data_IF_113849470117
#
_entry.id   IF_113849470117
#
_cell.length_a   1.000
_cell.length_b   1.000
_cell.length_c   1.000
_cell.angle_alpha   90.00
_cell.angle_beta   90.00
_cell.angle_gamma   90.00
#
_symmetry.space_group_name_H-M   'P 1'
#
loop_
_entity.id
_entity.type
_entity.pdbx_description
1 polymer ?
#
# COMPACT_ATOMS: atom_id res chain seq x y z
N UNK A 1 2.89 -14.79 -0.65
CA UNK A 1 2.75 -13.83 -2.06
C UNK A 1 2.85 -14.79 -2.70
N UNK A 2 2.56 -14.26 -4.30
CA UNK A 2 2.76 -15.15 -5.80
C UNK A 2 4.44 -14.99 -5.58
N UNK A 3 4.81 -16.34 -6.27
CA UNK A 3 6.18 -16.00 -6.69
C UNK A 3 6.77 -15.47 -7.46
N UNK A 4 6.14 -14.72 -8.65
CA UNK A 4 6.72 -14.14 -9.98
C UNK A 4 6.51 -12.33 -9.46
N UNK A 5 5.94 -12.48 -8.78
CA UNK A 5 5.47 -11.02 -7.84
C UNK A 5 5.56 -10.83 -6.60
N UNK A 6 6.79 -11.24 -6.36
CA UNK A 6 6.58 -11.25 -4.43
C UNK A 6 7.22 -9.16 -3.90
N UNK A 7 7.18 -9.63 -2.67
CA UNK A 7 7.03 -8.20 -2.20
C UNK A 7 8.58 -7.55 -2.21
N UNK A 8 9.56 -8.27 -2.66
CA UNK A 8 10.76 -7.24 -2.90
C UNK A 8 10.56 -6.67 -4.01
N UNK A 9 9.69 -6.80 -4.67
CA UNK A 9 9.42 -6.30 -6.40
C UNK A 9 9.54 -4.52 -5.70
N UNK A 10 8.91 -3.98 -4.44
CA UNK A 10 8.34 -3.06 -4.03
C UNK A 10 9.85 -2.15 -3.81
N UNK A 11 11.13 -2.91 -3.55
CA UNK A 11 12.09 -2.28 -3.37
C UNK A 11 13.06 -2.27 -4.40
N UNK A 12 12.24 -2.47 -5.56
CA UNK A 12 13.23 -2.11 -7.31
C UNK A 12 12.90 -1.09 -7.47
N UNK A 13 14.65 -0.61 -7.99
CA UNK A 13 14.87 1.04 -8.41
C UNK A 13 14.37 1.09 -10.05
N UNK A 14 14.79 0.31 -10.82
CA UNK A 14 14.92 0.25 -12.27
C UNK A 14 13.62 0.23 -12.73
N UNK A 15 12.59 -0.96 -12.35
CA UNK A 15 11.67 -1.05 -12.93
C UNK A 15 9.93 -0.80 -11.83
N UNK A 16 9.41 -0.85 -12.54
CA UNK A 16 8.24 -1.09 -12.22
C UNK A 16 7.35 -1.95 -11.97
N UNK A 17 8.05 -3.08 -10.55
CA UNK A 17 7.28 -4.34 -10.54
C UNK A 17 6.20 -4.38 -9.84
N UNK A 18 5.41 -5.40 -10.07
CA UNK A 18 4.16 -5.66 -9.40
C UNK A 18 4.61 -6.45 -8.11
N UNK A 19 3.81 -6.40 -6.93
CA UNK A 19 3.52 -7.45 -5.68
C UNK A 19 2.14 -7.57 -5.74
N UNK A 20 1.92 -9.17 -5.69
CA UNK A 20 0.54 -9.76 -5.80
C UNK A 20 0.69 -11.00 -4.72
N UNK A 21 -0.79 -11.22 -4.28
CA UNK A 21 -1.27 -11.84 -3.32
C UNK A 21 -0.74 -13.84 -4.21
N UNK A 22 -0.98 -14.56 -3.18
CA UNK A 22 -0.82 -16.36 -3.94
C UNK A 22 -1.83 -16.17 -4.25
N UNK A 23 -2.18 -16.75 -5.78
CA UNK A 23 -3.36 -17.12 -6.76
C UNK A 23 -4.35 -18.49 -5.86
N UNK A 24 -3.40 -18.79 -4.75
CA UNK A 24 -4.11 -20.25 -4.03
C UNK A 24 -4.57 -19.86 -2.69
N UNK A 25 -3.65 -18.56 -2.29
CA UNK A 25 -4.41 -18.01 -0.99
C UNK A 25 -5.73 -17.30 -1.38
N UNK A 26 -6.82 -17.68 -0.27
CA UNK A 26 -7.90 -17.27 -0.22
C UNK A 26 -8.20 -16.47 0.86
N UNK A 27 -7.61 -15.99 1.48
CA UNK A 27 -7.15 -14.90 2.25
C UNK A 27 -8.27 -13.46 2.67
N UNK A 28 -7.72 -13.17 1.03
CA UNK A 28 -8.40 -11.76 0.63
C UNK A 28 -7.28 -10.38 1.07
N UNK A 29 -6.12 -11.23 1.92
CA UNK A 29 -5.79 -10.01 2.60
C UNK A 29 -4.11 -10.72 2.30
N UNK A 30 -3.22 -9.42 1.82
CA UNK A 30 -1.99 -9.30 1.35
C UNK A 30 -1.40 -8.20 2.69
N UNK A 31 -0.29 -8.02 3.54
CA UNK A 31 0.39 -7.42 4.14
C UNK A 31 2.01 -7.89 3.92
N UNK A 32 2.82 -6.45 4.21
CA UNK A 32 4.33 -6.46 4.35
C UNK A 32 4.69 -5.02 5.04
N UNK A 33 5.88 -5.64 6.10
CA UNK A 33 6.63 -5.00 6.37
C UNK A 33 7.97 -4.76 6.17
N UNK A 34 7.62 -3.29 5.54
CA UNK A 34 9.02 -2.52 4.92
C UNK A 34 9.85 -1.73 5.63
N UNK A 35 11.38 -1.86 5.55
CA UNK A 35 12.19 -1.95 6.67
C UNK A 35 13.06 -0.46 6.22
N UNK A 36 12.98 0.82 6.60
CA UNK A 36 13.41 1.75 5.81
C UNK A 36 14.85 1.92 6.86
N UNK A 37 15.79 2.41 5.97
CA UNK A 37 17.23 2.06 6.63
C UNK A 37 17.77 3.48 7.50
N UNK A 38 16.79 4.05 7.86
CA UNK A 38 16.81 4.83 9.12
C UNK A 38 15.26 5.71 9.19
N UNK A 39 15.49 5.48 10.74
CA UNK A 39 14.00 6.17 11.47
C UNK A 39 14.11 8.13 10.67
N UNK A 40 12.59 8.28 9.63
CA UNK A 40 12.41 9.41 10.24
C UNK A 40 11.26 10.00 9.55
N UNK A 41 10.72 11.21 9.72
CA UNK A 41 9.22 11.65 9.61
C UNK A 41 9.01 11.02 8.22
N UNK A 42 7.90 11.01 7.77
CA UNK A 42 7.29 10.46 6.82
C UNK A 42 6.11 11.75 6.41
N UNK A 43 6.72 12.43 5.32
CA UNK A 43 5.69 13.45 4.70
C UNK A 43 4.50 13.30 3.96
N UNK A 44 4.61 11.99 3.20
CA UNK A 44 3.59 12.33 1.93
C UNK A 44 4.15 10.17 1.65
N UNK A 45 3.34 9.49 1.24
CA UNK A 45 3.32 8.14 0.73
C UNK A 45 2.52 8.18 -0.72
N UNK A 46 3.26 7.34 -2.19
CA UNK A 46 2.50 7.19 -2.79
C UNK A 46 2.41 5.76 -3.10
N UNK A 47 1.36 5.27 -3.57
CA UNK A 47 0.91 3.91 -3.65
C UNK A 47 0.51 3.65 -4.91
N UNK A 48 0.83 2.82 -5.43
CA UNK A 48 0.74 2.08 -6.65
C UNK A 48 -0.31 0.94 -6.58
N UNK A 49 -1.60 1.55 -6.81
CA UNK A 49 -2.70 -0.04 -6.60
C UNK A 49 -2.89 -0.95 -8.21
N UNK A 50 -2.49 -2.08 -7.76
CA UNK A 50 -3.32 -2.80 -8.96
C UNK A 50 -4.15 -4.03 -8.60
N UNK A 51 -5.35 -3.59 -8.62
CA UNK A 51 -6.55 -4.63 -7.79
C UNK A 51 -7.19 -4.80 -6.01
N UNK A 52 -6.24 -3.82 -5.75
CA UNK A 52 -6.58 -3.94 -4.42
C UNK A 52 -7.88 -2.87 -4.02
N UNK A 53 -8.76 -3.52 -3.30
CA UNK A 53 -9.99 -2.41 -2.58
C UNK A 53 -10.29 -1.75 -1.59
N UNK A 54 -9.11 -2.51 -0.79
CA UNK A 54 -8.63 -1.49 0.75
C UNK A 54 -7.24 -1.67 1.09
N UNK A 55 -6.99 -0.42 1.44
CA UNK A 55 -5.35 0.20 2.04
C UNK A 55 -5.65 0.46 3.37
N UNK A 56 -4.51 0.16 4.17
CA UNK A 56 -4.02 0.45 5.08
C UNK A 56 -2.69 0.51 5.46
N UNK A 57 -1.81 2.18 5.86
CA UNK A 57 -0.60 1.84 6.20
C UNK A 57 -0.24 2.17 7.46
N UNK A 58 0.63 1.84 8.32
CA UNK A 58 1.04 1.99 9.90
C UNK A 58 2.24 1.57 10.07
N UNK A 59 2.55 2.17 10.36
CA UNK A 59 4.60 2.51 11.27
C UNK A 59 4.97 2.19 12.45
N UNK A 60 5.94 1.98 12.56
CA UNK A 60 6.49 1.10 13.84
C UNK A 60 8.09 2.11 14.05
N UNK A 61 8.59 2.18 15.05
CA UNK A 61 10.26 2.25 14.82
C UNK A 61 10.82 0.98 15.57
N UNK A 62 11.86 0.46 14.95
CA UNK A 62 12.30 -0.97 15.31
C UNK A 62 13.40 -0.56 16.30
N UNK A 63 13.40 0.53 17.29
CA UNK A 63 13.48 1.01 18.65
C UNK A 63 12.73 1.28 19.34
N UNK A 64 11.34 0.63 19.27
CA UNK A 64 10.52 0.85 20.26
C UNK A 64 10.26 -0.31 21.10
N UNK A 65 10.09 -0.42 21.94
CA UNK A 65 9.98 -1.54 23.24
C UNK A 65 9.04 -2.88 22.41
N UNK A 66 9.50 -4.33 22.29
CA UNK A 66 8.79 -4.93 21.23
C UNK A 66 7.34 -5.01 21.64
N UNK A 67 6.85 -4.84 22.40
CA UNK A 67 5.03 -4.75 22.66
C UNK A 67 4.59 -3.10 22.02
N UNK A 68 4.83 -2.29 22.05
CA UNK A 68 4.71 -1.39 21.36
C UNK A 68 3.92 -1.17 19.99
N UNK A 69 2.77 -1.44 19.81
CA UNK A 69 1.85 -1.19 18.68
C UNK A 69 1.93 -0.13 17.56
N UNK A 70 2.26 -0.70 16.41
CA UNK A 70 2.23 -0.12 15.44
C UNK A 70 1.05 1.49 15.21
N UNK A 71 1.45 2.26 14.48
CA UNK A 71 0.53 2.94 14.59
C UNK A 71 -0.26 3.51 13.46
N UNK A 72 -1.25 4.42 13.14
CA UNK A 72 -1.54 4.42 11.95
C UNK A 72 -1.76 5.45 11.38
N UNK A 73 -0.61 5.18 10.23
CA UNK A 73 0.17 6.53 9.77
C UNK A 73 -1.27 6.97 8.18
N UNK A 74 -1.91 5.49 7.83
CA UNK A 74 -2.95 5.71 6.95
C UNK A 74 -4.23 4.95 7.13
N UNK A 75 -5.13 5.72 7.65
CA UNK A 75 -6.59 4.47 7.88
C UNK A 75 -6.58 3.75 6.57
N UNK A 76 -7.59 2.83 7.25
CA UNK A 76 -8.44 1.63 6.02
C UNK A 76 -9.22 3.13 5.08
N UNK A 77 -8.63 2.54 3.88
CA UNK A 77 -9.38 3.59 2.76
C UNK A 77 -9.85 2.83 2.14
N UNK A 78 -10.91 3.30 1.01
CA UNK A 78 -11.33 2.56 -0.07
C UNK A 78 -10.48 2.77 -1.26
N UNK A 79 -9.75 2.06 -2.19
CA UNK A 79 -9.05 2.52 -2.99
C UNK A 79 -10.04 2.56 -4.73
N UNK A 80 -11.09 0.77 -4.68
CA UNK A 80 -11.60 1.09 -6.01
C UNK A 80 -13.35 0.46 -5.26
N UNK A 81 -14.13 0.88 -5.62
CA UNK A 81 -15.09 0.77 -5.41
C UNK A 81 -16.12 -0.41 -5.85
N UNK A 82 -16.81 -0.81 -4.94
CA UNK A 82 -17.76 -2.19 -5.14
C UNK A 82 -18.63 -1.75 -6.58
N UNK A 83 -18.88 -0.65 -7.21
CA UNK A 83 -19.14 -0.64 -8.30
C UNK A 83 -18.37 -1.18 -9.77
N UNK A 84 -16.84 -0.18 -9.32
CA UNK A 84 -15.92 -0.09 -10.23
C UNK A 84 -15.17 -1.75 -10.53
N UNK A 85 -15.39 -2.61 -9.26
CA UNK A 85 -15.25 -3.81 -9.11
C UNK A 85 -16.15 -4.93 -9.99
N UNK A 86 -17.78 -4.60 -10.27
CA UNK A 86 -18.57 -4.97 -11.12
C UNK A 86 -18.05 -5.16 -12.17
N UNK A 87 -17.77 -3.73 -12.64
CA UNK A 87 -17.69 -3.15 -14.24
C UNK A 87 -16.33 -3.87 -14.65
N UNK A 88 -15.54 -4.34 -14.04
CA UNK A 88 -13.63 -4.52 -14.06
C UNK A 88 -13.62 -3.13 -14.76
N UNK A 89 -13.20 -1.90 -13.99
CA UNK A 89 -13.22 -0.73 -14.21
C UNK A 89 -11.75 -0.20 -12.70
N UNK A 90 -11.01 0.77 -13.51
CA UNK A 90 -10.39 1.12 -12.14
C UNK A 90 -9.16 0.36 -11.64
N UNK A 91 -8.76 -0.36 -12.00
CA UNK A 91 -8.32 -1.46 -11.34
C UNK A 91 -6.41 -0.91 -11.21
N UNK A 92 -6.02 -0.46 -11.95
CA UNK A 92 -4.78 0.57 -11.80
C UNK A 92 -5.02 1.83 -11.78
N UNK A 93 -4.33 2.82 -10.63
CA UNK A 93 -4.13 3.98 -10.40
C UNK A 93 -3.33 4.36 -8.68
N UNK A 94 -2.85 4.92 -9.03
CA UNK A 94 -1.61 5.95 -8.03
C UNK A 94 -2.93 6.88 -6.62
N UNK A 95 -2.07 6.32 -5.90
CA UNK A 95 -2.70 7.41 -4.56
C UNK A 95 -1.99 8.31 -3.67
N UNK A 96 -2.66 8.89 -4.01
CA UNK A 96 -0.99 10.05 -2.59
C UNK A 96 -1.70 10.58 -1.02
N UNK A 97 -1.03 10.01 -0.43
CA UNK A 97 -1.36 10.02 1.02
C UNK A 97 -0.39 11.06 1.45
N UNK A 98 -0.93 12.55 2.32
CA UNK A 98 -0.11 13.08 3.01
C UNK A 98 -0.32 13.64 4.37
N UNK A 99 0.21 13.86 5.26
CA UNK A 99 0.20 15.07 6.41
C UNK A 99 -0.80 16.29 5.84
N UNK A 100 -1.73 16.25 6.76
CA UNK A 100 -2.97 17.28 6.32
C UNK A 100 -4.51 16.90 6.29
N UNK A 101 -4.78 18.01 6.58
CA UNK A 101 -6.51 18.41 6.17
C UNK A 101 -7.43 17.86 4.53
N UNK A 102 -6.31 17.95 4.10
CA UNK A 102 -6.69 18.11 2.16
C UNK A 102 -6.40 16.18 1.80
N UNK A 103 -5.93 15.27 2.50
CA UNK A 103 -4.32 15.24 2.29
C UNK A 103 -4.80 13.44 1.08
N UNK A 104 -6.04 12.73 0.75
CA UNK A 104 -6.27 12.04 0.39
C UNK A 104 -6.88 12.50 -1.30
N UNK A 105 -5.35 11.89 -2.66
CA UNK A 105 -5.83 12.44 -3.90
C UNK A 105 -5.41 11.28 -4.57
N UNK A 106 -6.12 10.69 -5.28
CA UNK A 106 -5.91 9.50 -6.30
C UNK A 106 -5.06 10.84 -7.76
N UNK A 107 -4.20 10.13 -7.77
CA UNK A 107 -3.04 10.87 -8.94
C UNK A 107 -3.88 10.70 -10.42
N UNK A 108 -4.46 12.16 -10.96
CA UNK A 108 -4.75 12.18 -12.28
C UNK A 108 -3.66 11.71 -13.29
N UNK A 109 -3.52 11.16 -13.84
CA UNK A 109 -2.57 11.29 -15.49
C UNK A 109 -3.22 12.60 -16.14
N UNK A 110 -2.60 13.85 -16.69
CA UNK A 110 -3.19 14.64 -17.27
C UNK A 110 -2.51 13.90 -18.94
#
# INVERSE_FOLDING_TARGET
>A
QDSKYPAENLLSEDDIQLWLGCPKDHSRQLSVELQLERASPIGYVDVGNYGCAFLQIVVGCSSWPCDQPYLTLVPTVTLITPGDLKLDQNRCGVWMFKEGKDSFKRKRHG
#
